data_IF_565536852056
#
_entry.id   IF_565536852056
#
_cell.length_a   1.000
_cell.length_b   1.000
_cell.length_c   1.000
_cell.angle_alpha   90.00
_cell.angle_beta   90.00
_cell.angle_gamma   90.00
#
_symmetry.space_group_name_H-M   'P 1'
#
loop_
_entity.id
_entity.type
_entity.pdbx_description
1 polymer ?
#
# COMPACT_ATOMS: atom_id res chain seq x y z
N UNK A 1 -5.15 -10.75 -13.49
CA UNK A 1 -5.75 -11.19 -12.51
C UNK A 1 -7.10 -12.02 -12.30
N UNK A 2 -6.92 -12.96 -12.74
CA UNK A 2 -8.55 -13.43 -12.94
C UNK A 2 -8.55 -14.93 -11.47
N UNK A 3 -7.73 -15.04 -10.75
CA UNK A 3 -7.92 -16.25 -10.36
C UNK A 3 -8.55 -15.56 -8.84
N UNK A 4 -7.74 -14.33 -8.60
CA UNK A 4 -8.23 -13.67 -7.47
C UNK A 4 -9.71 -13.12 -7.51
N UNK A 5 -10.19 -13.03 -8.68
CA UNK A 5 -11.56 -13.11 -8.46
C UNK A 5 -12.32 -14.20 -8.35
N UNK A 6 -11.96 -14.83 -7.40
CA UNK A 6 -13.06 -15.93 -6.96
C UNK A 6 -13.25 -15.84 -5.30
N UNK A 7 -14.61 -16.88 -4.94
CA UNK A 7 -15.26 -17.01 -3.53
C UNK A 7 -14.92 -15.20 -3.07
N UNK A 8 -14.81 -15.43 -1.99
CA UNK A 8 -15.03 -14.02 -0.94
C UNK A 8 -13.97 -12.70 -1.27
N UNK A 9 -13.16 -12.87 -2.22
CA UNK A 9 -12.54 -12.00 -2.72
C UNK A 9 -12.87 -11.32 -3.90
N UNK A 10 -14.11 -11.57 -4.46
CA UNK A 10 -14.56 -10.44 -6.07
C UNK A 10 -15.00 -9.66 -5.34
N UNK A 11 -14.32 -8.49 -5.66
CA UNK A 11 -14.30 -7.32 -5.86
C UNK A 11 -13.94 -6.53 -7.06
N UNK A 12 -15.34 -5.88 -6.86
CA UNK A 12 -15.42 -5.82 -8.19
C UNK A 12 -14.74 -3.80 -8.51
N UNK A 13 -13.71 -4.42 -9.62
CA UNK A 13 -13.07 -3.12 -9.94
C UNK A 13 -11.65 -3.10 -9.31
N UNK A 14 -11.58 -3.69 -7.94
CA UNK A 14 -10.19 -4.02 -7.44
C UNK A 14 -8.87 -4.45 -8.58
N UNK A 15 -8.77 -5.22 -9.12
CA UNK A 15 -7.98 -5.53 -10.22
C UNK A 15 -7.72 -4.79 -11.72
N UNK A 16 -8.56 -2.95 -11.44
CA UNK A 16 -8.38 -2.28 -11.92
C UNK A 16 -7.38 -1.50 -12.24
N UNK A 17 -6.15 -0.82 -13.30
CA UNK A 17 -5.25 -0.61 -13.36
C UNK A 17 -5.34 0.66 -12.61
N UNK A 18 -6.43 1.75 -12.52
CA UNK A 18 -6.25 2.71 -11.58
C UNK A 18 -6.06 2.58 -10.04
N UNK A 19 -7.01 1.52 -9.79
CA UNK A 19 -7.20 1.38 -8.23
C UNK A 19 -6.05 0.64 -7.74
N UNK A 20 -5.24 -0.08 -8.82
CA UNK A 20 -3.69 -1.20 -8.38
C UNK A 20 -2.64 0.48 -8.06
N UNK A 21 -2.93 1.40 -8.76
CA UNK A 21 -1.72 2.42 -8.62
C UNK A 21 -1.71 2.94 -7.13
N UNK A 22 -3.31 3.69 -7.51
CA UNK A 22 -3.75 4.46 -6.06
C UNK A 22 -2.97 3.57 -4.88
N UNK A 23 -3.90 2.29 -4.63
CA UNK A 23 -3.44 1.43 -3.61
C UNK A 23 -2.35 1.30 -3.45
N UNK A 24 -1.44 1.00 -4.62
CA UNK A 24 0.16 0.62 -4.28
C UNK A 24 0.98 1.97 -3.77
N UNK A 25 0.32 3.19 -4.69
CA UNK A 25 1.14 4.63 -3.70
C UNK A 25 0.88 4.98 -2.70
N UNK A 26 -0.19 4.40 -2.10
CA UNK A 26 -0.49 4.65 -0.80
C UNK A 26 0.15 3.43 0.51
N UNK A 27 0.35 2.69 -0.21
CA UNK A 27 0.69 1.17 0.72
C UNK A 27 2.18 1.45 0.99
N UNK A 28 2.90 1.97 -0.26
CA UNK A 28 4.42 2.43 -0.23
C UNK A 28 4.51 3.57 0.45
N UNK A 29 4.20 4.90 -0.06
CA UNK A 29 4.20 6.24 0.51
C UNK A 29 3.75 5.98 2.29
N UNK A 30 3.01 5.09 2.77
CA UNK A 30 3.23 4.48 4.30
C UNK A 30 4.26 3.97 4.61
N UNK A 31 4.73 3.35 3.94
CA UNK A 31 6.19 2.17 3.90
C UNK A 31 7.09 3.50 4.19
N UNK A 32 7.37 4.04 3.87
CA UNK A 32 8.41 5.32 3.41
C UNK A 32 7.99 6.65 4.38
N UNK A 33 7.37 6.58 4.76
CA UNK A 33 6.42 7.56 5.82
C UNK A 33 7.43 6.90 7.33
N UNK A 34 6.42 5.44 7.38
CA UNK A 34 7.05 4.96 8.52
C UNK A 34 8.89 5.00 8.69
N UNK A 35 9.75 4.87 7.95
CA UNK A 35 11.11 4.52 7.86
C UNK A 35 11.43 5.52 8.24
N UNK A 36 11.32 7.09 7.27
CA UNK A 36 11.56 8.17 7.89
C UNK A 36 10.98 8.58 9.24
N UNK A 37 9.75 8.42 9.58
CA UNK A 37 9.72 8.79 11.35
C UNK A 37 10.54 7.77 12.16
N UNK A 38 10.83 6.58 11.59
CA UNK A 38 11.15 5.57 12.74
C UNK A 38 13.13 5.95 12.97
N UNK A 39 13.45 6.45 12.05
CA UNK A 39 14.79 7.19 11.63
C UNK A 39 15.16 8.98 12.45
N UNK A 40 14.06 9.45 12.48
CA UNK A 40 13.97 11.13 12.88
C UNK A 40 13.58 10.94 13.97
N UNK A 41 12.68 10.21 14.70
CA UNK A 41 12.36 9.45 16.22
C UNK A 41 12.99 8.99 16.93
N UNK A 42 14.11 8.04 16.18
CA UNK A 42 15.09 7.03 17.01
C UNK A 42 16.79 8.04 17.31
N UNK A 43 16.84 8.61 16.01
CA UNK A 43 18.25 9.36 16.09
C UNK A 43 18.57 11.05 15.86
N UNK A 44 17.38 11.57 15.34
CA UNK A 44 17.38 12.97 15.26
C UNK A 44 17.23 13.72 15.97
N UNK A 45 16.35 13.27 17.44
CA UNK A 45 16.15 13.61 18.63
C UNK A 45 16.96 13.56 19.85
N UNK A 46 18.31 12.13 19.61
CA UNK A 46 19.16 11.85 20.79
C UNK A 46 20.55 12.79 20.19
#
# INVERSE_FOLDING_TARGET
MTDLNRGIMKFKGADSFPSVAISGLLILGAIAFLILWALQSAYALA
#
